data_IF_146960414117
#
_entry.id   IF_146960414117
#
_cell.length_a   1.000
_cell.length_b   1.000
_cell.length_c   1.000
_cell.angle_alpha   90.00
_cell.angle_beta   90.00
_cell.angle_gamma   90.00
#
_symmetry.space_group_name_H-M   'P 1'
#
loop_
_entity.id
_entity.type
_entity.pdbx_description
1 polymer ?
#
# COMPACT_ATOMS: atom_id res chain seq x y z
N UNK A 1 -17.58 -22.95 -25.37
CA UNK A 1 -16.48 -21.71 -24.93
C UNK A 1 -17.08 -21.57 -23.63
N UNK A 2 -17.03 -21.59 -22.74
CA UNK A 2 -16.94 -21.13 -21.70
C UNK A 2 -16.88 -19.54 -21.66
N UNK A 3 -18.03 -18.92 -21.45
CA UNK A 3 -17.95 -17.63 -20.73
C UNK A 3 -17.46 -17.26 -19.74
N UNK A 4 -16.11 -17.47 -19.75
CA UNK A 4 -15.66 -16.95 -18.45
C UNK A 4 -15.20 -15.73 -18.26
N UNK A 5 -15.93 -14.78 -18.16
CA UNK A 5 -15.81 -13.19 -18.07
C UNK A 5 -15.33 -13.25 -16.99
N UNK A 6 -14.39 -12.39 -16.88
CA UNK A 6 -13.73 -11.90 -15.77
C UNK A 6 -14.88 -11.35 -14.65
N UNK A 7 -14.48 -12.25 -13.72
CA UNK A 7 -15.78 -12.50 -12.77
C UNK A 7 -15.62 -10.56 -12.22
N UNK A 8 -17.28 -9.52 -12.27
CA UNK A 8 -16.99 -8.67 -11.78
C UNK A 8 -16.55 -7.76 -10.70
N UNK A 9 -16.44 -9.27 -9.68
CA UNK A 9 -15.76 -8.99 -7.99
C UNK A 9 -14.16 -9.37 -8.42
N UNK A 10 -13.54 -10.12 -9.34
CA UNK A 10 -12.27 -10.00 -9.24
C UNK A 10 -11.45 -8.75 -9.97
N UNK A 11 -12.59 -7.76 -10.85
CA UNK A 11 -11.80 -6.71 -11.55
C UNK A 11 -12.06 -5.62 -10.42
N UNK A 12 -13.26 -5.62 -10.21
CA UNK A 12 -13.35 -4.90 -8.55
C UNK A 12 -11.91 -4.85 -7.78
N UNK A 13 -12.03 -6.19 -7.02
CA UNK A 13 -10.55 -6.82 -6.28
C UNK A 13 -9.18 -5.86 -6.71
N UNK A 14 -9.07 -6.11 -7.97
CA UNK A 14 -7.93 -5.64 -8.95
C UNK A 14 -8.06 -3.91 -8.65
N UNK A 15 -9.32 -2.84 -9.39
CA UNK A 15 -9.38 -2.06 -8.96
C UNK A 15 -8.49 -1.32 -7.75
N UNK A 16 -9.40 -2.01 -6.75
CA UNK A 16 -9.09 -1.63 -5.28
C UNK A 16 -7.68 -1.43 -4.43
N UNK A 17 -7.32 -2.81 -5.14
CA UNK A 17 -5.72 -3.37 -4.50
C UNK A 17 -4.84 -2.29 -5.47
N UNK A 18 -5.07 -1.86 -7.01
CA UNK A 18 -4.23 -0.46 -7.78
C UNK A 18 -4.56 0.72 -7.05
N UNK A 19 -5.86 1.09 -6.03
CA UNK A 19 -6.22 2.24 -6.10
C UNK A 19 -5.32 2.13 -4.05
N UNK A 20 -5.15 1.22 -3.67
CA UNK A 20 -4.02 1.33 -2.22
C UNK A 20 -2.94 0.77 -2.30
N UNK A 21 -2.33 0.51 -3.64
CA UNK A 21 -0.82 0.57 -4.20
C UNK A 21 -0.61 2.12 -4.34
N UNK A 22 -1.22 2.58 -4.94
CA UNK A 22 -1.08 3.83 -5.63
C UNK A 22 -0.91 5.12 -4.43
N UNK A 23 -2.25 4.68 -3.46
CA UNK A 23 -1.84 5.72 -2.11
C UNK A 23 -0.72 5.19 -1.09
N UNK A 24 -0.23 4.21 -0.96
CA UNK A 24 1.23 3.74 -0.61
C UNK A 24 2.37 4.52 -0.88
N UNK A 25 2.11 4.31 -2.52
CA UNK A 25 2.95 4.81 -3.38
C UNK A 25 3.04 5.98 -3.10
N UNK A 26 2.35 6.94 -3.14
CA UNK A 26 2.06 8.39 -2.74
C UNK A 26 2.72 9.15 -1.39
N UNK A 27 2.49 8.31 -0.54
CA UNK A 27 3.22 8.19 1.32
C UNK A 27 4.73 8.03 1.42
N UNK A 28 5.32 6.95 0.45
CA UNK A 28 6.67 6.82 0.28
C UNK A 28 7.42 7.93 -0.29
N UNK A 29 6.77 8.54 -1.55
CA UNK A 29 7.20 9.60 -2.13
C UNK A 29 7.41 11.27 -1.26
N UNK A 30 6.33 11.25 -0.45
CA UNK A 30 6.75 12.57 0.79
C UNK A 30 7.59 11.99 1.49
N UNK A 31 7.93 11.31 1.78
CA UNK A 31 9.02 10.74 2.69
C UNK A 31 10.61 10.77 2.14
N UNK A 32 10.40 10.45 0.45
CA UNK A 32 11.86 10.38 -0.02
C UNK A 32 12.88 11.36 0.40
N UNK A 33 12.21 12.59 0.81
CA UNK A 33 13.35 13.19 1.41
C UNK A 33 13.57 13.56 2.97
N UNK A 34 12.91 12.76 3.58
CA UNK A 34 13.23 12.75 5.24
C UNK A 34 14.79 11.74 5.18
N UNK A 35 15.69 11.90 6.07
CA UNK A 35 17.09 11.52 6.34
C UNK A 35 16.58 10.49 7.17
N UNK A 36 17.53 9.17 7.20
CA UNK A 36 16.90 8.13 8.04
C UNK A 36 16.66 8.76 9.64
N UNK A 37 17.74 9.53 9.90
CA UNK A 37 17.65 9.99 12.05
C UNK A 37 16.38 10.50 11.73
N UNK A 38 15.88 11.45 11.26
CA UNK A 38 14.58 12.15 11.21
C UNK A 38 13.30 11.61 11.08
N UNK A 39 13.25 10.19 10.41
CA UNK A 39 12.19 9.03 10.05
C UNK A 39 12.28 8.39 11.23
N UNK A 40 13.32 8.24 12.26
CA UNK A 40 13.53 7.21 13.45
C UNK A 40 13.35 8.47 14.50
N UNK A 41 13.25 9.29 14.72
CA UNK A 41 12.82 10.34 15.78
C UNK A 41 11.42 10.70 15.31
N UNK A 42 10.66 10.20 14.52
CA UNK A 42 9.23 10.57 14.42
C UNK A 42 8.19 9.42 14.11
N UNK A 43 7.82 9.12 15.41
CA UNK A 43 6.98 8.06 15.88
C UNK A 43 5.76 7.74 15.09
N UNK A 44 4.92 8.75 14.55
CA UNK A 44 4.39 9.27 13.64
C UNK A 44 4.22 8.61 12.18
N UNK A 45 5.40 8.81 11.67
CA UNK A 45 6.11 8.84 10.37
C UNK A 45 5.84 7.06 10.51
N UNK A 46 6.45 6.53 11.60
CA UNK A 46 6.67 5.08 11.49
C UNK A 46 5.93 4.54 11.63
N UNK A 47 4.74 4.55 12.24
CA UNK A 47 3.70 4.33 12.62
C UNK A 47 2.52 4.05 11.38
N UNK A 48 2.67 4.75 10.58
CA UNK A 48 1.89 4.92 9.29
C UNK A 48 2.36 4.26 8.13
N UNK A 49 3.96 4.01 7.94
CA UNK A 49 4.51 2.79 7.31
C UNK A 49 4.38 1.32 7.77
N UNK A 50 4.60 1.09 9.52
CA UNK A 50 4.49 -0.01 9.95
C UNK A 50 2.61 -0.48 9.30
N UNK A 51 1.67 0.14 9.76
CA UNK A 51 0.44 0.31 9.13
C UNK A 51 0.22 -0.15 8.25
N UNK A 52 0.36 0.71 6.74
CA UNK A 52 0.39 0.29 5.60
C UNK A 52 1.30 -0.84 4.62
N UNK A 53 2.91 -1.25 5.01
CA UNK A 53 3.17 -1.78 4.78
C UNK A 53 3.53 -3.14 5.45
N UNK A 54 3.80 -2.88 6.91
CA UNK A 54 4.08 -4.07 7.33
C UNK A 54 3.38 -4.99 7.54
N UNK A 55 1.87 -4.43 7.83
CA UNK A 55 0.80 -5.53 7.98
C UNK A 55 0.43 -6.03 6.88
N UNK A 56 0.65 -5.74 5.37
CA UNK A 56 0.19 -6.02 4.58
C UNK A 56 0.82 -7.00 4.45
N UNK A 57 2.29 -7.39 4.03
CA UNK A 57 3.00 -8.68 4.42
C UNK A 57 3.04 -9.82 5.51
N UNK A 58 2.14 -9.48 6.30
CA UNK A 58 1.50 -9.98 7.50
C UNK A 58 0.27 -11.08 7.14
N UNK A 59 -0.15 -11.32 5.84
CA UNK A 59 -1.34 -11.57 5.85
C UNK A 59 -1.37 -13.18 4.78
N UNK A 60 -0.21 -13.48 4.64
CA UNK A 60 0.51 -14.27 4.27
C UNK A 60 -0.36 -15.64 4.51
#
# INVERSE_FOLDING_TARGET
MSDDGFPADRLNRIVEAIETIEESLGILVQKQRVSREEYRADSDSRDIVERRFVKMTDSD
#
